data_IF_417948346907
#
_entry.id   IF_417948346907
#
_cell.length_a   1.000
_cell.length_b   1.000
_cell.length_c   1.000
_cell.angle_alpha   90.00
_cell.angle_beta   90.00
_cell.angle_gamma   90.00
#
_symmetry.space_group_name_H-M   'P 1'
#
loop_
_entity.id
_entity.type
_entity.pdbx_description
1 polymer ?
#
# COMPACT_ATOMS: atom_id res chain seq x y z
N UNK A 1 1.52 6.18 15.66
CA UNK A 1 0.56 5.09 16.93
C UNK A 1 -0.01 5.19 18.09
N UNK A 2 0.07 6.29 18.71
CA UNK A 2 -0.99 6.96 19.91
C UNK A 2 -2.45 7.40 19.56
N UNK A 3 -2.42 7.84 18.17
CA UNK A 3 -3.48 8.37 17.79
C UNK A 3 -4.30 7.01 17.23
N UNK A 4 -3.79 6.22 16.32
CA UNK A 4 -3.94 4.70 16.08
C UNK A 4 -4.62 4.12 17.46
N UNK A 5 -3.74 3.79 18.09
CA UNK A 5 -4.53 3.66 19.20
C UNK A 5 -5.23 4.07 20.28
N UNK A 6 -6.11 5.20 20.29
CA UNK A 6 -6.92 6.08 20.17
C UNK A 6 -8.28 5.61 19.87
N UNK A 7 -8.07 6.23 18.91
CA UNK A 7 -8.85 5.46 17.39
C UNK A 7 -9.29 4.22 17.45
N UNK A 8 -8.35 3.19 17.55
CA UNK A 8 -9.04 1.96 18.26
C UNK A 8 -9.61 1.92 19.54
N UNK A 9 -9.80 2.24 20.53
CA UNK A 9 -10.35 2.27 21.93
C UNK A 9 -11.68 2.77 21.78
N UNK A 10 -11.87 4.29 21.01
CA UNK A 10 -13.11 4.44 20.64
C UNK A 10 -14.19 3.67 19.99
N UNK A 11 -13.40 3.04 18.63
CA UNK A 11 -14.10 2.54 17.86
C UNK A 11 -14.83 1.22 18.40
N UNK A 12 -13.64 0.57 19.22
CA UNK A 12 -14.05 -0.50 20.56
C UNK A 12 -15.25 -0.10 21.16
N UNK A 13 -15.50 0.69 21.83
CA UNK A 13 -16.58 0.77 22.78
C UNK A 13 -17.54 0.94 22.62
N UNK A 14 -17.45 1.69 20.80
CA UNK A 14 -19.02 2.36 20.38
C UNK A 14 -19.24 1.03 18.80
N UNK A 15 -18.35 0.01 19.02
CA UNK A 15 -18.64 -0.95 18.07
C UNK A 15 -18.98 -0.33 16.60
N UNK A 16 -17.96 1.06 16.06
CA UNK A 16 -17.86 1.48 15.06
C UNK A 16 -16.88 0.78 14.22
N UNK A 17 -17.16 -0.10 13.08
CA UNK A 17 -16.24 -0.61 12.09
C UNK A 17 -14.89 0.51 12.08
N UNK A 18 -13.53 0.13 12.13
CA UNK A 18 -12.75 0.40 11.76
C UNK A 18 -11.88 0.22 10.19
N UNK A 19 -11.55 1.16 9.39
CA UNK A 19 -10.75 0.95 8.40
C UNK A 19 -9.38 1.68 8.94
N UNK A 20 -8.75 1.08 8.27
CA UNK A 20 -7.06 1.27 8.42
C UNK A 20 -6.43 1.12 6.84
N UNK A 21 -5.94 2.37 6.85
CA UNK A 21 -4.94 2.43 5.63
C UNK A 21 -3.26 2.75 6.24
N UNK A 22 -2.76 1.33 5.65
CA UNK A 22 -1.49 0.83 5.71
C UNK A 22 -0.71 0.97 4.61
N UNK A 23 0.41 0.74 4.53
CA UNK A 23 1.38 0.70 3.27
C UNK A 23 1.86 -0.51 3.03
N UNK A 24 2.48 -0.71 1.52
CA UNK A 24 3.73 -1.40 1.01
C UNK A 24 5.01 -1.99 1.72
N UNK A 25 5.25 -0.58 2.25
CA UNK A 25 6.45 -0.29 2.46
C UNK A 25 6.04 -0.90 4.04
N UNK A 26 5.81 -1.60 4.84
CA UNK A 26 5.53 -2.61 6.17
C UNK A 26 6.42 -4.06 5.65
N UNK A 27 6.58 -4.32 4.52
CA UNK A 27 7.35 -5.30 3.98
C UNK A 27 9.10 -4.89 3.74
N UNK A 28 9.77 -6.22 3.68
CA UNK A 28 11.44 -5.42 3.30
C UNK A 28 11.71 -4.57 2.07
N UNK A 29 10.62 -5.44 0.84
CA UNK A 29 10.80 -4.36 -0.28
C UNK A 29 11.67 -4.98 -1.67
N UNK A 30 12.38 -6.69 -1.62
CA UNK A 30 13.35 -7.30 -2.14
C UNK A 30 12.67 -8.32 -2.59
N UNK A 31 11.46 -8.97 -2.66
CA UNK A 31 11.06 -10.00 -3.41
C UNK A 31 10.08 -9.98 -4.08
N UNK A 32 9.39 -8.73 -3.74
CA UNK A 32 7.81 -8.10 -4.77
C UNK A 32 6.65 -9.64 -4.37
N UNK A 33 5.47 -9.16 -4.93
CA UNK A 33 4.59 -10.32 -4.86
C UNK A 33 4.23 -10.23 -3.14
N UNK A 34 4.35 -9.31 -2.54
CA UNK A 34 3.91 -10.12 -0.78
C UNK A 34 2.33 -10.12 -0.68
N UNK A 35 2.26 -11.22 -0.24
CA UNK A 35 0.85 -12.12 0.83
C UNK A 35 0.51 -11.17 1.57
N UNK A 36 -0.73 -10.76 2.39
CA UNK A 36 -0.94 -10.82 3.15
C UNK A 36 -0.10 -11.29 4.58
N UNK A 37 -0.71 -12.33 4.45
CA UNK A 37 0.86 -13.03 5.59
C UNK A 37 1.92 -13.77 5.52
N UNK A 38 2.69 -12.94 4.37
CA UNK A 38 4.33 -12.53 4.74
C UNK A 38 4.81 -11.56 5.66
N UNK A 39 6.18 -12.17 5.65
CA UNK A 39 6.94 -11.45 7.16
C UNK A 39 7.10 -10.14 6.65
N UNK A 40 6.48 -9.51 7.85
CA UNK A 40 6.62 -7.58 7.84
C UNK A 40 8.23 -7.12 8.33
N UNK A 41 8.85 -6.33 7.46
CA UNK A 41 10.17 -6.09 7.79
C UNK A 41 10.48 -4.57 7.50
N UNK A 42 9.75 -3.51 7.95
CA UNK A 42 9.70 -2.54 7.50
C UNK A 42 11.28 -1.85 7.52
N UNK A 43 11.62 -0.56 6.57
CA UNK A 43 13.22 -0.28 6.50
C UNK A 43 12.81 1.14 6.71
N UNK A 44 12.31 1.96 7.16
CA UNK A 44 12.27 3.46 7.64
C UNK A 44 11.12 3.31 8.96
N UNK A 45 11.01 4.83 9.22
CA UNK A 45 10.44 5.05 10.44
C UNK A 45 9.28 5.07 9.86
N UNK A 46 8.35 5.99 8.49
CA UNK A 46 7.76 5.84 8.07
C UNK A 46 6.83 4.64 8.02
N UNK A 47 7.34 3.90 7.65
CA UNK A 47 6.76 2.09 7.81
C UNK A 47 6.84 1.66 8.91
N UNK A 48 7.73 1.85 10.11
CA UNK A 48 7.35 1.31 11.23
C UNK A 48 6.69 1.77 11.99
N UNK A 49 6.15 3.38 11.80
CA UNK A 49 4.53 3.94 12.25
C UNK A 49 3.22 3.13 11.95
N UNK A 50 3.07 3.19 10.83
CA UNK A 50 2.26 2.50 9.57
C UNK A 50 1.96 1.25 10.21
N UNK A 51 2.66 -0.12 10.36
CA UNK A 51 3.20 -1.34 11.16
C UNK A 51 2.61 -1.34 12.71
N UNK A 52 3.32 0.25 13.41
CA UNK A 52 2.81 0.13 15.28
C UNK A 52 1.36 0.33 14.91
N UNK A 53 0.49 1.13 14.09
CA UNK A 53 -0.81 1.46 13.96
C UNK A 53 -1.70 0.08 13.42
N UNK A 54 -1.35 -0.80 12.63
CA UNK A 54 -1.71 -1.88 12.29
C UNK A 54 -1.81 -2.78 13.56
N UNK A 55 -0.75 -3.17 14.58
CA UNK A 55 -0.59 -3.74 15.75
C UNK A 55 -1.72 -3.15 16.50
N UNK A 56 -2.01 -1.74 16.87
CA UNK A 56 -2.98 -1.79 17.75
C UNK A 56 -4.83 -2.12 16.96
N UNK A 57 -4.80 -1.93 15.44
CA UNK A 57 -5.91 -2.37 14.86
C UNK A 57 -6.49 -3.75 15.03
N UNK A 58 -4.96 -4.40 14.64
CA UNK A 58 -5.56 -5.79 14.90
C UNK A 58 -6.17 -6.84 16.12
N UNK A 59 -6.04 -5.41 17.03
CA UNK A 59 -6.66 -6.41 18.22
C UNK A 59 -8.00 -6.26 18.46
N UNK A 60 -8.93 -5.25 17.54
CA UNK A 60 -9.81 -5.04 17.17
C UNK A 60 -10.85 -6.03 15.67
N UNK A 61 -11.47 -6.75 16.31
CA UNK A 61 -12.14 -7.95 15.58
C UNK A 61 -12.94 -6.84 14.48
N UNK A 62 -13.67 -6.04 14.55
CA UNK A 62 -14.49 -5.10 13.61
C UNK A 62 -13.78 -4.25 12.95
N UNK A 63 -12.16 -4.49 12.29
CA UNK A 63 -11.18 -3.56 12.16
C UNK A 63 -11.09 -4.42 10.34
N UNK A 64 -10.57 -2.95 9.70
CA UNK A 64 -9.97 -3.82 8.50
C UNK A 64 -8.98 -2.95 8.03
N UNK A 65 -7.90 -3.55 7.59
CA UNK A 65 -6.50 -3.14 7.05
C UNK A 65 -6.55 -3.01 5.97
N UNK A 66 -6.09 -1.90 5.20
CA UNK A 66 -5.56 -2.04 3.62
C UNK A 66 -4.71 -1.31 3.44
N UNK A 67 -3.36 -2.33 2.81
CA UNK A 67 -1.86 -2.34 2.40
C UNK A 67 -2.58 -1.54 1.40
N UNK A 68 -1.66 -0.63 0.78
CA UNK A 68 -1.82 0.16 -0.47
C UNK A 68 -0.62 0.69 -0.44
N UNK A 69 0.05 1.61 -2.11
CA UNK A 69 0.63 2.65 -2.28
C UNK A 69 -0.17 3.17 -3.40
N UNK A 70 0.27 4.39 -3.64
CA UNK A 70 -0.97 4.95 -4.24
C UNK A 70 0.06 6.63 -4.73
N UNK A 71 -0.07 7.35 -5.69
CA UNK A 71 0.25 8.66 -6.14
C UNK A 71 -0.62 9.43 -6.84
N UNK A 72 -0.11 10.47 -7.40
CA UNK A 72 -1.08 11.58 -7.62
C UNK A 72 -0.93 10.95 -9.10
N UNK A 73 -1.65 11.76 -10.30
CA UNK A 73 -2.13 11.11 -11.28
C UNK A 73 -1.17 11.36 -12.45
N UNK A 74 -0.65 12.79 -12.41
CA UNK A 74 0.63 13.16 -12.66
C UNK A 74 2.31 12.71 -12.00
N UNK A 75 2.67 12.14 -13.02
CA UNK A 75 4.45 11.62 -12.92
C UNK A 75 5.02 13.18 -12.62
N UNK A 76 5.44 13.19 -11.58
CA UNK A 76 5.94 14.81 -11.24
C UNK A 76 7.64 14.87 -11.59
N UNK A 77 8.57 13.91 -11.67
CA UNK A 77 9.79 13.56 -12.15
C UNK A 77 10.16 13.49 -13.86
N UNK A 78 11.49 14.11 -14.04
CA UNK A 78 11.18 13.86 -15.44
C UNK A 78 12.57 12.34 -15.10
N UNK A 79 12.75 11.66 -14.56
CA UNK A 79 13.39 10.34 -14.52
C UNK A 79 12.84 9.34 -13.41
N UNK A 80 12.46 8.40 -13.78
CA UNK A 80 12.05 7.32 -13.26
C UNK A 80 12.66 5.82 -12.77
N UNK A 81 12.97 4.88 -12.04
CA UNK A 81 13.49 3.69 -11.40
C UNK A 81 12.59 2.99 -12.80
N UNK A 82 13.77 2.16 -13.93
CA UNK A 82 13.89 1.04 -14.32
C UNK A 82 13.76 -0.39 -13.51
N UNK A 83 14.39 -0.33 -12.29
CA UNK A 83 15.00 -1.69 -11.48
C UNK A 83 14.09 -1.48 -9.98
N UNK A 84 13.26 -0.69 -10.75
CA UNK A 84 11.97 -0.99 -8.57
C UNK A 84 10.74 -1.28 -9.46
N UNK A 85 10.24 -1.96 -8.58
CA UNK A 85 8.76 -2.72 -9.03
C UNK A 85 7.93 -1.86 -7.87
N UNK A 86 6.79 -2.01 -8.00
CA UNK A 86 5.54 -1.34 -7.33
C UNK A 86 4.17 -2.43 -7.99
N UNK A 87 3.02 -2.10 -7.21
CA UNK A 87 1.52 -2.53 -7.64
C UNK A 87 1.30 -0.91 -7.38
N UNK A 88 1.73 -0.04 -6.90
CA UNK A 88 0.99 1.49 -7.01
C UNK A 88 0.10 1.67 -8.27
N UNK A 89 -0.38 2.64 -8.12
CA UNK A 89 -1.14 3.23 -9.21
C UNK A 89 -1.35 4.82 -8.41
N UNK A 90 -2.41 5.49 -9.35
CA UNK A 90 -2.74 6.78 -9.00
C UNK A 90 -4.15 6.75 -8.01
N UNK A 91 -4.12 7.94 -7.47
CA UNK A 91 -5.22 7.81 -6.53
C UNK A 91 -6.76 7.95 -6.94
N UNK A 92 -6.57 7.89 -8.62
CA UNK A 92 -8.14 7.85 -8.75
C UNK A 92 -8.48 6.60 -9.36
N UNK A 93 -7.14 5.85 -9.41
CA UNK A 93 -7.48 4.12 -9.56
C UNK A 93 -7.98 3.95 -8.33
N UNK A 94 -7.07 4.29 -7.16
CA UNK A 94 -7.19 3.27 -5.83
C UNK A 94 -7.73 3.56 -5.05
N UNK A 95 -8.41 5.07 -5.12
CA UNK A 95 -9.78 5.52 -4.21
C UNK A 95 -10.81 4.75 -4.42
N UNK A 96 -11.15 4.65 -5.86
CA UNK A 96 -12.65 3.51 -6.02
C UNK A 96 -12.56 2.05 -5.29
N UNK A 97 -11.69 1.41 -5.61
CA UNK A 97 -11.30 0.28 -5.00
C UNK A 97 -11.58 0.44 -3.32
N UNK A 98 -10.95 1.30 -2.31
CA UNK A 98 -10.76 0.94 -0.84
C UNK A 98 -12.48 1.52 -1.08
N UNK A 99 -12.67 2.73 -1.20
CA UNK A 99 -14.22 2.76 -1.35
C UNK A 99 -15.40 1.83 -1.38
N UNK A 100 -15.35 1.56 -2.85
CA UNK A 100 -15.75 -0.48 -2.84
C UNK A 100 -15.59 -1.13 -1.61
N UNK A 101 -14.28 -1.84 -0.90
CA UNK A 101 -14.36 -2.30 0.41
C UNK A 101 -15.08 -1.41 1.51
N UNK A 102 -15.00 0.05 1.36
CA UNK A 102 -15.80 0.23 2.52
C UNK A 102 -17.26 0.18 2.74
N UNK A 103 -17.93 -0.26 1.87
CA UNK A 103 -19.07 -0.36 1.92
C UNK A 103 -19.67 -1.86 2.20
N UNK A 104 -18.52 -2.81 1.92
CA UNK A 104 -18.63 -4.13 2.37
C UNK A 104 -18.81 -4.46 3.37
N UNK A 105 -19.92 -4.72 4.25
CA UNK A 105 -20.57 -4.66 5.87
C UNK A 105 -19.11 -5.49 6.33
N UNK A 106 -19.67 -6.72 6.01
CA UNK A 106 -18.51 -7.71 6.68
C UNK A 106 -16.89 -8.06 6.77
N UNK A 107 -16.50 -7.36 5.47
CA UNK A 107 -15.00 -7.36 5.06
C UNK A 107 -14.22 -7.01 6.22
N UNK A 108 -13.42 -7.69 6.77
CA UNK A 108 -12.30 -7.70 7.55
C UNK A 108 -10.97 -8.35 7.65
N UNK A 109 -9.93 -8.04 8.81
CA UNK A 109 -9.26 -8.52 9.04
C UNK A 109 -8.09 -7.39 7.73
N UNK A 110 -7.02 -8.08 6.30
CA UNK A 110 -6.40 -7.50 5.79
C UNK A 110 -6.63 -7.53 4.27
N UNK A 111 -6.32 -6.83 3.79
CA UNK A 111 -6.30 -6.83 2.40
C UNK A 111 -5.11 -5.80 1.46
N UNK A 112 -5.02 -6.42 0.64
CA UNK A 112 -3.88 -5.75 -0.31
C UNK A 112 -4.41 -5.17 -1.07
N UNK A 113 -4.74 -3.81 -1.61
CA UNK A 113 -4.84 -2.98 -2.83
C UNK A 113 -3.98 -2.25 -3.48
N UNK A 114 -3.77 -2.51 -4.58
CA UNK A 114 -3.33 -2.35 -5.61
C UNK A 114 -3.49 -2.81 -7.27
N UNK A 115 -2.56 -2.60 -8.27
CA UNK A 115 -2.87 -2.66 -9.49
C UNK A 115 -1.67 -3.89 -9.66
N UNK A 116 -1.53 -4.51 -11.13
CA UNK A 116 -0.44 -5.45 -11.86
C UNK A 116 0.94 -4.48 -11.27
N UNK A 117 1.73 -5.53 -11.39
CA UNK A 117 3.05 -5.29 -10.51
C UNK A 117 3.49 -5.00 -12.08
N UNK A 118 4.59 -3.58 -12.02
CA UNK A 118 5.47 -2.94 -12.99
C UNK A 118 6.33 -1.79 -11.91
N UNK A 119 7.15 -1.50 -13.21
CA UNK A 119 8.10 -0.62 -12.55
C UNK A 119 7.73 0.75 -12.43
N UNK A 120 8.41 1.16 -11.84
CA UNK A 120 8.24 2.77 -11.75
C UNK A 120 7.96 3.18 -12.76
N UNK A 121 9.04 3.62 -13.77
CA UNK A 121 9.51 3.65 -15.32
C UNK A 121 7.86 3.27 -15.99
N UNK A 122 7.76 2.22 -16.17
CA UNK A 122 5.86 1.73 -16.50
C UNK A 122 4.95 2.52 -16.03
N UNK A 123 4.88 2.78 -14.66
CA UNK A 123 4.00 3.62 -14.42
C UNK A 123 4.07 5.07 -14.86
N UNK A 124 5.08 5.46 -14.80
CA UNK A 124 5.16 6.85 -14.79
C UNK A 124 4.58 7.13 -16.40
N UNK A 125 5.16 6.29 -17.38
CA UNK A 125 4.36 6.38 -18.69
C UNK A 125 3.14 5.72 -18.90
N UNK A 126 2.41 5.33 -18.39
CA UNK A 126 0.94 4.78 -17.82
C UNK A 126 -0.01 6.73 -17.51
N UNK A 127 0.79 7.23 -16.47
CA UNK A 127 0.31 8.20 -16.43
C UNK A 127 0.91 10.03 -17.20
N UNK A 128 1.06 9.08 -18.57
CA UNK A 128 0.93 10.15 -19.46
C UNK A 128 2.75 10.78 -19.56
N UNK A 129 3.56 10.28 -19.11
CA UNK A 129 5.07 11.10 -18.91
C UNK A 129 5.77 10.29 -20.04
N UNK A 130 5.33 10.87 -21.74
CA UNK A 130 6.17 9.74 -22.71
C UNK A 130 7.55 9.85 -22.69
N UNK A 131 8.21 11.16 -22.37
CA UNK A 131 9.53 11.11 -21.89
C UNK A 131 10.27 11.13 -20.75
N UNK A 132 10.31 10.31 -19.90
CA UNK A 132 11.03 9.72 -19.18
C UNK A 132 12.09 9.42 -19.08
N UNK A 133 13.18 9.94 -18.36
CA UNK A 133 14.11 9.38 -18.16
C UNK A 133 14.52 8.17 -17.25
N UNK A 134 15.59 7.02 -17.82
CA UNK A 134 16.03 6.41 -16.90
C UNK A 134 16.58 6.64 -15.64
N UNK A 135 16.38 5.79 -14.63
CA UNK A 135 16.87 6.35 -13.35
C UNK A 135 17.34 4.67 -12.64
N UNK A 136 18.19 4.48 -11.84
CA UNK A 136 18.86 2.56 -11.09
C UNK A 136 18.78 3.26 -10.20
N UNK A 137 18.64 2.38 -9.36
CA UNK A 137 18.70 2.04 -7.66
C UNK A 137 20.11 2.61 -7.03
N UNK A 138 21.02 2.18 -7.70
CA UNK A 138 22.29 2.42 -7.93
C UNK A 138 22.92 3.78 -7.51
N UNK A 139 21.95 4.69 -8.57
CA UNK A 139 21.94 5.66 -8.98
C UNK A 139 21.80 6.98 -7.72
N UNK A 140 21.31 6.28 -7.00
CA UNK A 140 20.49 7.16 -5.38
C UNK A 140 21.57 6.74 -4.05
N UNK A 141 21.33 7.90 -3.83
CA UNK A 141 22.78 7.98 -2.30
C UNK A 141 21.41 7.43 -0.97
N UNK A 142 19.83 7.21 -1.10
CA UNK A 142 18.97 6.76 0.00
C UNK A 142 18.58 4.96 -0.60
N UNK A 143 17.82 4.70 0.51
CA UNK A 143 17.59 3.00 0.08
C UNK A 143 16.34 3.28 -0.26
N UNK A 144 16.37 2.68 -1.91
CA UNK A 144 15.73 2.80 -2.80
C UNK A 144 15.07 0.96 -2.41
N UNK A 145 13.44 1.02 -2.22
CA UNK A 145 13.27 -0.98 -2.04
C UNK A 145 13.25 -1.41 -3.89
N UNK A 146 13.32 -2.77 -3.70
CA UNK A 146 13.64 -3.40 -4.92
C UNK A 146 12.13 -3.80 -5.84
N UNK A 147 11.35 -4.24 -4.65
CA UNK A 147 10.49 -4.47 -5.07
C UNK A 147 9.19 -4.95 -4.08
N UNK A 148 8.29 -3.66 -3.89
CA UNK A 148 7.02 -4.00 -2.62
C UNK A 148 5.80 -4.11 -3.46
N UNK A 149 5.70 -4.61 -5.03
CA UNK A 149 4.25 -5.21 -5.32
C UNK A 149 3.60 -6.04 -4.09
N UNK A 150 2.44 -6.05 -3.88
CA UNK A 150 1.78 -6.71 -3.27
C UNK A 150 0.48 -7.90 -4.49
N UNK A 151 1.04 -8.65 -3.71
CA UNK A 151 -0.01 -9.69 -4.09
C UNK A 151 -1.59 -9.40 -3.82
N UNK A 152 -3.03 -9.00 -5.35
CA UNK A 152 -4.00 -8.67 -4.97
C UNK A 152 -5.06 -9.84 -5.31
N UNK A 153 -4.58 -11.04 -4.67
CA UNK A 153 -5.73 -12.27 -5.77
C UNK A 153 -6.82 -12.07 -4.43
N UNK A 154 -6.47 -11.78 -3.53
CA UNK A 154 -7.59 -12.27 -2.46
C UNK A 154 -8.22 -10.76 -2.68
N UNK A 155 -7.90 -9.57 -3.28
CA UNK A 155 -8.80 -8.38 -3.90
C UNK A 155 -9.58 -8.95 -5.06
N UNK A 156 -8.86 -9.44 -5.92
CA UNK A 156 -9.67 -10.13 -7.27
C UNK A 156 -10.86 -10.74 -6.82
N UNK A 157 -10.96 -11.92 -6.07
CA UNK A 157 -11.84 -12.79 -5.58
C UNK A 157 -13.32 -12.12 -4.82
N UNK A 158 -12.52 -11.37 -4.31
CA UNK A 158 -13.89 -10.18 -3.11
C UNK A 158 -14.45 -9.09 -4.51
N UNK A 159 -14.05 -8.96 -5.84
CA UNK A 159 -14.59 -8.09 -6.64
C UNK A 159 -15.40 -8.64 -8.39
N UNK A 160 -14.72 -10.00 -8.15
CA UNK A 160 -16.09 -10.47 -9.25
C UNK A 160 -16.83 -10.93 -8.96
#
# INVERSE_FOLDING_TARGET
IIGTSNIVLICSTFNIKLIYISTDYVFKGNKGNYKENDELLPQNHYAWSKLGGECAVRLYSNSLIIRTSFCESIFPYDKAFVDQYTSRDSVDVIAPIIFKLSNMKDIKGIIHVGTKRKSVKELAIKLGKKNVGDLYRKDVSFHAPKDTSLNIEKLKSMTT
#
